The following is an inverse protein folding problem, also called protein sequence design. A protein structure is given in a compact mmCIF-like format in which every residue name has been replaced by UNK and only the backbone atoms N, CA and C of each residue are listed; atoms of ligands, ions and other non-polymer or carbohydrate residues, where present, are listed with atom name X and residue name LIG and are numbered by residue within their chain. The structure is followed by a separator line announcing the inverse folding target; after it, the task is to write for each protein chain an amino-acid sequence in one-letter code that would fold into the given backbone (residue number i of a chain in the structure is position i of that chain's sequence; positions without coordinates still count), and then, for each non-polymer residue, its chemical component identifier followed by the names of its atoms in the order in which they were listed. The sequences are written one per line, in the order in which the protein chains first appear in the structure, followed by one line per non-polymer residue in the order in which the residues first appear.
data_IF_391254854951
#
_entry.id   IF_391254854951
#
_cell.length_a   1.000
_cell.length_b   1.000
_cell.length_c   1.000
_cell.angle_alpha   90.00
_cell.angle_beta   90.00
_cell.angle_gamma   90.00
#
_symmetry.space_group_name_H-M   'P 1'
#
loop_
_entity.id
_entity.type
_entity.pdbx_description
1 polymer ?
#
# COMPACT_ATOMS: atom_id res chain seq x y z
N UNK A 1 4.12 4.09 -3.69
CA UNK A 1 4.25 5.38 -4.20
C UNK A 1 4.36 5.46 -5.48
N UNK A 2 3.96 5.99 -6.77
CA UNK A 2 4.27 6.26 -8.17
C UNK A 2 5.22 7.65 -7.75
N UNK A 3 6.22 7.51 -8.34
CA UNK A 3 6.91 8.69 -8.89
C UNK A 3 6.20 9.54 -9.65
N UNK A 4 6.48 10.52 -9.83
CA UNK A 4 6.08 11.75 -10.49
C UNK A 4 6.58 11.52 -12.13
N UNK A 5 7.41 10.69 -12.31
CA UNK A 5 8.17 10.41 -13.66
C UNK A 5 8.35 9.05 -13.78
N UNK A 6 7.32 8.08 -12.89
CA UNK A 6 6.33 7.06 -13.38
C UNK A 6 4.62 7.07 -14.00
N UNK A 7 4.27 8.70 -13.43
CA UNK A 7 2.52 8.64 -13.92
C UNK A 7 2.94 9.65 -15.08
N UNK A 8 4.18 10.56 -15.34
CA UNK A 8 4.52 11.08 -16.57
C UNK A 8 4.51 9.92 -17.85
N UNK A 9 5.84 8.96 -17.36
CA UNK A 9 5.91 7.99 -18.50
C UNK A 9 4.14 7.09 -18.93
N UNK A 10 3.67 6.56 -17.83
CA UNK A 10 2.46 6.16 -18.39
C UNK A 10 1.26 6.91 -18.99
N UNK A 11 1.24 8.00 -18.64
CA UNK A 11 0.65 8.98 -19.54
C UNK A 11 0.65 9.23 -20.67
N UNK A 12 2.34 9.58 -20.86
CA UNK A 12 2.83 9.31 -22.12
C UNK A 12 2.83 8.11 -23.13
N UNK A 13 2.99 7.14 -22.82
CA UNK A 13 3.03 5.56 -23.37
C UNK A 13 1.75 5.84 -24.11
N UNK A 14 0.61 6.00 -23.17
CA UNK A 14 -0.86 5.52 -23.45
C UNK A 14 -0.99 6.47 -24.51
N UNK A 15 -0.82 7.80 -24.57
CA UNK A 15 -1.05 8.83 -25.32
C UNK A 15 -0.55 8.21 -26.88
N UNK A 16 0.72 8.13 -26.85
CA UNK A 16 1.73 7.92 -27.91
C UNK A 16 1.07 6.25 -28.79
N UNK A 17 0.62 5.79 -28.05
CA UNK A 17 0.43 4.24 -28.76
C UNK A 17 -0.68 4.92 -30.13
N UNK A 18 0.52 3.94 -31.43
CA UNK A 18 -0.41 4.27 -32.90
C UNK A 18 -0.30 5.74 -33.31
N UNK A 19 0.34 6.62 -32.52
CA UNK A 19 0.97 8.34 -33.31
C UNK A 19 1.95 7.60 -34.35
N UNK A 20 1.88 8.90 -35.23
CA UNK A 20 3.10 8.88 -35.92
C UNK A 20 4.08 10.01 -35.50
N UNK A 21 5.03 9.60 -36.32
CA UNK A 21 6.40 10.57 -36.06
C UNK A 21 5.99 12.12 -36.01
N UNK A 22 5.11 12.51 -36.92
CA UNK A 22 4.39 14.13 -36.99
C UNK A 22 3.84 14.40 -35.59
N UNK A 23 2.48 13.19 -35.24
CA UNK A 23 1.77 13.49 -34.25
C UNK A 23 2.30 13.27 -33.00
N UNK A 24 3.55 12.72 -32.70
CA UNK A 24 4.26 12.78 -31.73
C UNK A 24 4.83 14.22 -31.17
N UNK A 25 5.48 14.42 -32.74
CA UNK A 25 6.48 15.88 -32.61
C UNK A 25 5.58 17.03 -32.35
N UNK A 26 4.15 17.02 -32.66
CA UNK A 26 2.88 18.08 -32.62
C UNK A 26 2.28 18.56 -31.02
N UNK A 27 2.47 17.02 -31.00
CA UNK A 27 1.55 16.68 -29.42
C UNK A 27 3.32 17.12 -28.01
N UNK A 28 4.24 17.32 -28.43
CA UNK A 28 5.25 17.51 -27.84
C UNK A 28 5.58 19.01 -27.52
N UNK A 29 5.04 19.55 -28.39
CA UNK A 29 4.83 21.17 -28.68
C UNK A 29 3.56 21.28 -28.23
N UNK A 30 2.45 21.07 -28.27
CA UNK A 30 1.57 21.27 -27.37
C UNK A 30 1.49 21.60 -25.55
N UNK A 31 1.78 20.22 -25.61
CA UNK A 31 2.21 19.65 -24.37
C UNK A 31 2.95 21.48 -23.48
N UNK A 32 3.84 21.82 -24.15
CA UNK A 32 4.94 22.51 -23.84
C UNK A 32 3.86 23.93 -23.77
N UNK A 33 3.32 24.13 -24.74
CA UNK A 33 2.35 25.41 -24.42
C UNK A 33 1.40 24.92 -23.50
N UNK A 34 0.76 24.10 -23.00
CA UNK A 34 -0.27 24.10 -22.21
C UNK A 34 0.80 24.21 -21.24
N UNK A 35 1.93 23.97 -20.59
CA UNK A 35 2.35 24.24 -19.57
C UNK A 35 2.80 25.80 -19.24
N UNK A 36 3.26 26.31 -20.46
CA UNK A 36 3.68 27.76 -20.41
C UNK A 36 1.96 28.56 -20.22
N UNK A 37 0.91 28.22 -20.47
CA UNK A 37 -0.33 28.69 -20.57
C UNK A 37 -0.47 28.38 -18.77
N UNK A 38 -0.48 27.15 -17.88
CA UNK A 38 -0.39 27.01 -17.23
C UNK A 38 0.32 27.71 -16.06
N UNK A 39 1.51 28.27 -16.38
CA UNK A 39 1.91 29.14 -15.78
C UNK A 39 2.01 30.37 -15.57
N UNK A 40 1.60 31.07 -17.12
CA UNK A 40 0.88 32.85 -16.85
C UNK A 40 0.08 32.81 -15.61
N UNK A 41 0.14 34.18 -15.64
CA UNK A 41 -0.33 34.25 -13.64
C UNK A 41 -1.84 34.61 -14.33
N UNK A 42 -2.37 32.99 -14.00
CA UNK A 42 -3.69 33.29 -13.85
C UNK A 42 -4.38 33.11 -12.09
N UNK A 43 -5.84 34.41 -11.58
CA UNK A 43 -5.92 33.94 -10.40
C UNK A 43 -6.44 32.52 -9.82
N UNK A 44 -5.51 31.72 -9.16
CA UNK A 44 -6.41 30.42 -8.95
C UNK A 44 -7.20 30.50 -7.76
N UNK A 45 -7.93 29.44 -8.05
CA UNK A 45 -9.14 29.36 -6.99
C UNK A 45 -8.77 29.05 -5.95
N UNK A 46 -8.65 28.82 -4.54
CA UNK A 46 -7.97 28.76 -3.33
C UNK A 46 -8.80 27.03 -3.25
N UNK A 47 -9.47 26.57 -4.24
CA UNK A 47 -9.74 25.17 -4.23
C UNK A 47 -9.13 24.39 -5.24
N UNK A 48 -8.01 24.64 -6.10
CA UNK A 48 -7.49 24.11 -6.66
C UNK A 48 -6.63 23.20 -6.15
N UNK A 49 -6.82 22.00 -5.35
CA UNK A 49 -5.90 21.15 -4.63
C UNK A 49 -5.35 19.97 -5.19
N UNK A 50 -4.18 20.96 -6.29
CA UNK A 50 -2.47 20.14 -6.22
C UNK A 50 -1.53 21.30 -6.18
N UNK A 51 -0.84 20.72 -5.80
CA UNK A 51 0.37 21.34 -5.25
C UNK A 51 0.87 21.84 -7.00
N UNK A 52 1.50 23.08 -6.86
CA UNK A 52 1.95 23.78 -7.82
C UNK A 52 3.30 22.99 -8.36
N UNK A 53 4.24 22.58 -7.41
CA UNK A 53 5.88 22.46 -7.56
C UNK A 53 5.37 20.86 -7.73
N UNK A 54 4.62 19.96 -7.32
CA UNK A 54 4.03 18.59 -7.73
C UNK A 54 3.65 18.48 -9.32
N UNK A 55 2.67 19.90 -9.75
CA UNK A 55 2.41 19.68 -11.19
C UNK A 55 3.34 20.37 -11.75
N UNK A 56 4.16 21.11 -12.09
CA UNK A 56 5.39 21.60 -12.74
C UNK A 56 6.78 20.46 -12.62
N UNK A 57 6.67 19.75 -11.72
CA UNK A 57 7.75 18.37 -12.13
C UNK A 57 6.98 17.18 -12.52
N UNK A 58 5.82 17.42 -12.01
CA UNK A 58 4.78 16.52 -13.46
C UNK A 58 4.83 16.67 -14.81
N UNK A 59 4.80 18.23 -15.51
CA UNK A 59 4.93 18.97 -16.77
C UNK A 59 6.64 18.44 -17.14
N UNK A 60 7.11 18.80 -15.93
CA UNK A 60 8.67 18.24 -16.86
C UNK A 60 8.70 17.17 -17.01
N UNK A 61 8.40 15.94 -16.07
CA UNK A 61 8.79 14.74 -16.19
C UNK A 61 7.78 14.09 -17.89
N UNK A 62 6.76 14.63 -18.22
CA UNK A 62 5.77 14.02 -19.27
C UNK A 62 6.73 14.91 -20.25
N UNK A 63 7.35 16.25 -20.48
CA UNK A 63 7.75 16.53 -21.61
C UNK A 63 9.08 16.15 -21.92
N UNK A 64 9.87 15.68 -20.82
CA UNK A 64 10.92 15.02 -21.17
C UNK A 64 10.64 13.42 -21.60
N UNK A 65 9.65 12.84 -21.33
CA UNK A 65 9.07 11.37 -21.86
C UNK A 65 9.05 11.45 -23.34
N UNK A 66 8.03 12.92 -23.76
CA UNK A 66 7.74 13.14 -24.70
C UNK A 66 8.82 13.11 -25.62
N UNK A 67 9.64 13.96 -25.62
CA UNK A 67 11.26 13.83 -25.98
C UNK A 67 11.52 12.71 -26.29
N UNK A 68 11.90 11.98 -25.43
CA UNK A 68 12.72 10.60 -25.04
C UNK A 68 11.79 9.68 -26.54
N UNK A 69 10.52 9.51 -26.65
CA UNK A 69 9.79 8.67 -27.47
C UNK A 69 10.36 9.52 -29.32
N UNK A 70 10.26 10.56 -29.09
CA UNK A 70 9.96 11.27 -30.34
C UNK A 70 11.71 11.22 -31.00
N UNK A 71 12.87 11.12 -30.17
CA UNK A 71 13.93 10.83 -30.34
C UNK A 71 14.30 9.28 -30.87
N UNK A 72 13.73 8.32 -30.08
CA UNK A 72 13.74 7.06 -30.00
C UNK A 72 12.83 7.09 -31.44
N UNK A 73 12.06 7.53 -32.20
CA UNK A 73 11.38 7.28 -33.63
C UNK A 73 12.10 7.72 -34.33
N UNK A 74 12.79 8.91 -34.59
CA UNK A 74 13.21 9.67 -35.45
C UNK A 74 14.91 8.76 -35.35
N UNK A 75 15.46 8.50 -34.16
CA UNK A 75 16.54 7.38 -34.64
C UNK A 75 16.10 6.09 -34.85
N UNK A 76 15.16 5.47 -34.60
CA UNK A 76 14.87 4.19 -35.56
C UNK A 76 14.46 3.72 -36.94
N UNK A 77 13.49 5.41 -36.80
CA UNK A 77 13.23 5.40 -38.51
C UNK A 77 11.49 4.66 -38.05
N UNK A 78 10.85 4.50 -37.31
CA UNK A 78 9.79 4.14 -36.95
C UNK A 78 8.57 5.30 -37.46
N UNK A 79 7.89 4.70 -38.35
CA UNK A 79 6.71 5.74 -39.12
C UNK A 79 5.60 5.81 -37.97
N UNK A 80 4.93 4.94 -37.05
CA UNK A 80 4.26 4.63 -36.03
C UNK A 80 4.80 4.23 -34.91
N UNK A 81 4.51 4.85 -33.04
CA UNK A 81 4.99 4.48 -32.11
C UNK A 81 4.44 2.91 -31.58
N UNK A 82 4.42 1.67 -32.02
CA UNK A 82 4.13 0.49 -31.27
C UNK A 82 5.21 0.67 -30.13
N UNK A 83 4.43 0.65 -28.75
CA UNK A 83 4.80 0.48 -27.36
C UNK A 83 6.08 -1.13 -27.25
N UNK A 84 5.76 -2.07 -28.03
CA UNK A 84 6.45 -3.10 -28.17
C UNK A 84 8.27 -2.81 -28.34
N UNK A 85 8.31 -2.08 -29.24
CA UNK A 85 8.72 -1.91 -30.08
C UNK A 85 9.96 -1.02 -29.02
N UNK A 86 9.64 -0.21 -27.94
CA UNK A 86 10.02 0.26 -27.44
C UNK A 86 10.70 -0.33 -25.65
N UNK A 87 12.09 -0.77 -26.00
CA UNK A 87 12.14 -1.66 -25.28
C UNK A 87 12.52 -1.52 -23.67
N UNK A 88 12.60 -0.10 -23.24
CA UNK A 88 13.27 0.64 -22.16
C UNK A 88 11.56 1.16 -21.79
N UNK A 89 10.57 1.01 -22.29
CA UNK A 89 9.28 1.98 -22.21
C UNK A 89 8.65 0.52 -21.32
N UNK A 90 8.95 -0.69 -22.47
CA UNK A 90 8.01 -1.89 -22.08
C UNK A 90 8.41 -2.54 -20.94
N UNK A 91 9.96 -2.41 -20.62
CA UNK A 91 10.95 -2.79 -19.19
C UNK A 91 9.93 -2.39 -18.22
N UNK A 92 10.18 -0.74 -18.45
CA UNK A 92 9.70 -0.34 -17.19
C UNK A 92 8.17 -0.48 -16.65
N UNK A 93 7.42 -0.81 -17.90
CA UNK A 93 5.90 -1.09 -17.28
C UNK A 93 6.16 -2.64 -17.02
N UNK A 94 6.99 -3.78 -17.32
CA UNK A 94 6.32 -4.83 -16.59
C UNK A 94 7.13 -5.48 -15.42
N UNK A 95 8.30 -3.85 -14.96
CA UNK A 95 8.12 -3.52 -13.57
C UNK A 95 7.54 -3.40 -12.85
N UNK A 96 6.50 -2.69 -13.48
CA UNK A 96 5.49 -1.35 -12.41
C UNK A 96 4.42 -2.73 -12.38
N UNK A 97 3.96 -3.38 -13.93
CA UNK A 97 2.75 -4.61 -13.29
C UNK A 97 3.31 -5.62 -12.15
N UNK A 98 4.99 -6.06 -11.92
CA UNK A 98 5.02 -6.80 -11.05
C UNK A 98 4.91 -6.14 -9.52
N UNK A 99 5.32 -4.75 -9.44
CA UNK A 99 5.65 -4.07 -8.40
C UNK A 99 4.26 -3.55 -8.22
N UNK A 100 2.94 -3.15 -8.32
CA UNK A 100 1.23 -3.17 -8.47
C UNK A 100 1.14 -5.10 -7.83
N UNK A 101 1.55 -5.84 -8.94
CA UNK A 101 0.76 -6.95 -8.27
C UNK A 101 1.21 -7.52 -6.95
N UNK A 102 2.93 -7.17 -6.44
CA UNK A 102 3.24 -7.43 -5.20
C UNK A 102 2.56 -6.24 -3.90
N UNK A 103 2.21 -5.11 -4.33
CA UNK A 103 1.12 -4.29 -3.48
C UNK A 103 0.03 -4.81 -3.53
N UNK A 104 -0.45 -5.12 -4.26
CA UNK A 104 -2.00 -6.09 -3.93
C UNK A 104 -1.77 -7.21 -3.02
N UNK A 105 -1.07 -7.69 -3.29
CA UNK A 105 -0.34 -9.74 -2.52
C UNK A 105 -0.31 -9.05 -1.10
N UNK A 106 0.42 -7.86 -1.40
CA UNK A 106 0.98 -7.45 0.40
C UNK A 106 -0.41 -7.30 1.01
N UNK A 107 -1.18 -6.54 0.47
CA UNK A 107 -2.66 -5.81 1.16
C UNK A 107 -3.71 -6.35 1.27
N UNK A 108 -3.64 -7.53 0.81
CA UNK A 108 -4.82 -8.67 0.48
C UNK A 108 -4.22 -9.32 1.98
N UNK A 109 -2.70 -9.85 1.77
CA UNK A 109 -2.38 -10.92 2.79
C UNK A 109 -2.22 -10.05 4.10
N UNK A 110 -2.53 -8.54 3.98
CA UNK A 110 -2.26 -8.04 5.68
C UNK A 110 -3.94 -7.85 5.96
N UNK A 111 -4.58 -7.95 4.82
CA UNK A 111 -5.88 -7.70 5.05
C UNK A 111 -6.71 -9.41 5.78
N UNK A 112 -6.20 -10.71 5.47
CA UNK A 112 -6.30 -12.00 5.46
C UNK A 112 -5.80 -11.98 6.96
N UNK A 113 -4.62 -11.26 7.04
CA UNK A 113 -4.24 -11.37 8.74
C UNK A 113 -4.84 -10.46 9.68
N UNK A 114 -5.31 -9.34 9.45
CA UNK A 114 -6.18 -8.65 9.97
C UNK A 114 -7.50 -9.52 10.48
N UNK A 115 -8.19 -10.17 9.53
CA UNK A 115 -9.33 -10.75 9.60
C UNK A 115 -8.58 -12.06 10.59
N UNK A 116 -8.01 -12.79 10.40
CA UNK A 116 -7.52 -14.15 11.70
C UNK A 116 -7.55 -13.46 12.86
N UNK A 117 -6.57 -12.22 12.82
CA UNK A 117 -6.84 -11.77 14.11
C UNK A 117 -7.87 -11.11 14.95
N UNK A 118 -8.78 -11.23 14.10
CA UNK A 118 -10.28 -10.75 14.82
C UNK A 118 -11.10 -11.69 14.90
N UNK A 119 -10.92 -12.90 13.78
CA UNK A 119 -11.80 -14.17 14.16
C UNK A 119 -10.93 -15.01 15.47
N UNK A 120 -9.42 -14.60 15.63
CA UNK A 120 -9.39 -15.31 17.05
C UNK A 120 -10.18 -14.31 18.22
N UNK A 121 -11.13 -15.16 18.55
CA UNK A 121 -12.22 -15.09 19.89
C UNK A 121 -11.33 -15.11 20.89
N UNK A 122 -11.10 -13.64 21.54
CA UNK A 122 -10.43 -13.20 22.55
C UNK A 122 -11.29 -13.50 23.54
N UNK A 123 -11.28 -14.24 24.43
CA UNK A 123 -12.13 -14.35 26.32
C UNK A 123 -11.28 -13.79 26.93
N UNK A 124 -12.14 -12.31 27.11
CA UNK A 124 -11.36 -11.55 28.44
C UNK A 124 -12.52 -12.21 29.93
N UNK A 125 -11.26 -11.98 30.73
CA UNK A 125 -11.87 -12.12 31.78
C UNK A 125 -11.46 -11.08 33.52
N UNK A 126 -12.56 -10.57 33.46
CA UNK A 126 -12.66 -8.95 34.92
C UNK A 126 -12.79 -9.84 35.75
N UNK A 127 -11.37 -9.48 36.96
CA UNK A 127 -11.15 -10.20 37.30
C UNK A 127 -10.63 -9.21 38.69
N UNK A 128 -11.52 -9.62 39.76
CA UNK A 128 -11.92 -8.49 41.44
C UNK A 128 -10.02 -8.20 41.55
N UNK A 129 -9.90 -6.65 42.23
CA UNK A 129 -8.34 -6.14 42.39
C UNK A 129 -7.82 -7.48 43.28
N UNK A 130 -8.82 -8.21 44.24
CA UNK A 130 -7.53 -8.92 44.74
C UNK A 130 -7.39 -10.10 44.20
N UNK A 131 -8.05 -10.83 43.51
CA UNK A 131 -8.05 -11.80 42.88
C UNK A 131 -6.88 -11.78 41.51
N UNK A 132 -6.91 -10.96 41.66
CA UNK A 132 -6.04 -10.77 40.18
C UNK A 132 -4.30 -10.27 40.84
N UNK A 133 -4.42 -9.29 41.91
CA UNK A 133 -2.94 -9.68 42.89
C UNK A 133 -2.98 -10.96 43.43
N UNK A 134 -3.32 -12.16 43.29
CA UNK A 134 -3.25 -13.05 43.95
C UNK A 134 -2.57 -13.81 42.32
N UNK A 135 -3.42 -14.37 41.78
CA UNK A 135 -2.84 -14.91 40.43
C UNK A 135 -1.57 -14.67 40.14
N UNK A 136 -1.13 -12.85 40.11
CA UNK A 136 0.49 -12.37 39.21
C UNK A 136 1.80 -12.98 40.41
N UNK A 137 0.80 -12.91 41.78
CA UNK A 137 1.96 -13.66 43.04
C UNK A 137 2.13 -15.21 42.78
N UNK A 138 1.23 -16.09 42.21
CA UNK A 138 1.05 -17.26 41.52
C UNK A 138 2.02 -17.68 40.85
N UNK A 139 1.67 -17.01 39.67
CA UNK A 139 2.19 -16.60 38.32
C UNK A 139 3.83 -16.32 38.58
N UNK A 140 4.28 -15.31 39.28
CA UNK A 140 5.81 -15.00 39.72
C UNK A 140 6.49 -16.23 40.28
N UNK A 141 5.84 -16.80 41.74
CA UNK A 141 6.34 -18.01 42.39
C UNK A 141 6.28 -19.48 41.55
N UNK A 142 5.53 -19.46 40.39
CA UNK A 142 5.64 -20.70 39.46
C UNK A 142 6.44 -20.51 38.47
N UNK A 143 6.90 -19.28 38.28
CA UNK A 143 7.47 -19.25 36.77
C UNK A 143 6.69 -19.13 35.66
N UNK A 144 5.37 -18.91 35.59
CA UNK A 144 4.54 -18.75 34.54
C UNK A 144 3.87 -17.54 34.14
N UNK A 145 2.98 -17.15 33.22
CA UNK A 145 2.31 -15.88 33.01
C UNK A 145 0.55 -16.12 33.63
N UNK A 146 0.18 -15.18 33.73
CA UNK A 146 -0.81 -14.83 34.32
C UNK A 146 -1.59 -15.85 33.66
N UNK A 147 -1.47 -15.62 32.48
CA UNK A 147 -2.53 -16.54 31.35
C UNK A 147 -2.57 -17.70 31.55
N UNK A 148 -1.57 -18.44 32.02
CA UNK A 148 -0.98 -20.13 31.85
C UNK A 148 -1.81 -20.73 33.84
N UNK A 149 -1.58 -19.36 34.50
CA UNK A 149 -2.16 -19.81 35.69
C UNK A 149 -3.94 -19.64 36.03
N UNK A 150 -4.48 -18.77 34.74
CA UNK A 150 -5.92 -18.58 34.96
C UNK A 150 -6.19 -20.17 33.98
N UNK A 151 -5.46 -20.28 32.85
CA UNK A 151 -5.92 -22.02 32.11
C UNK A 151 -6.05 -22.62 32.98
N UNK A 152 -4.80 -23.24 33.83
CA UNK A 152 -4.87 -24.17 34.62
C UNK A 152 -6.15 -23.91 35.79
N UNK A 153 -6.33 -23.25 36.15
CA UNK A 153 -7.34 -22.70 37.31
C UNK A 153 -8.74 -23.41 36.17
N UNK A 154 -9.21 -22.68 35.19
CA UNK A 154 -10.19 -23.82 34.25
C UNK A 154 -9.86 -24.89 33.83
N UNK A 155 -9.03 -25.92 33.63
CA UNK A 155 -8.78 -27.00 32.98
C UNK A 155 -8.96 -27.86 34.86
N UNK A 156 -9.07 -27.22 35.89
CA UNK A 156 -8.90 -27.88 37.44
C UNK A 156 -10.45 -27.38 37.53
N UNK A 157 -11.43 -26.91 37.16
CA UNK A 157 -12.45 -26.10 37.42
C UNK A 157 -13.12 -27.08 37.43
N UNK A 158 -14.40 -27.93 38.51
CA UNK A 158 -15.87 -28.75 38.74
C UNK A 158 -16.53 -28.16 39.26
N UNK A 159 -17.65 -28.53 38.69
CA UNK A 159 -18.99 -27.32 39.38
C UNK A 159 -19.87 -28.40 39.90
N UNK A 160 -20.19 -27.68 41.20
CA UNK A 160 -21.38 -28.28 42.02
C UNK A 160 -22.23 -28.67 41.07
N UNK A 161 -22.96 -29.47 42.50
CA UNK A 161 -24.78 -30.09 41.95
C UNK A 161 -25.62 -28.56 42.12
N UNK A 162 -24.83 -27.88 42.88
CA UNK A 162 -25.14 -26.66 43.29
C UNK A 162 -24.75 -25.22 41.92
N UNK A 163 -24.56 -25.84 40.96
CA UNK A 163 -24.16 -24.85 39.75
C UNK A 163 -22.74 -24.28 40.24
N UNK A 164 -22.24 -24.45 41.86
CA UNK A 164 -21.10 -23.52 41.95
C UNK A 164 -19.92 -23.97 41.49
N UNK A 165 -18.66 -22.89 40.91
CA UNK A 165 -17.62 -23.23 40.36
C UNK A 165 -16.33 -23.77 41.49
N UNK A 166 -15.86 -24.48 41.75
CA UNK A 166 -14.72 -24.49 42.51
C UNK A 166 -13.52 -25.07 41.57
N UNK A 167 -12.45 -24.77 42.20
CA UNK A 167 -11.31 -26.19 41.79
C UNK A 167 -10.51 -26.47 42.92
N UNK A 168 -10.32 -27.52 43.00
CA UNK A 168 -9.56 -28.60 43.86
C UNK A 168 -8.02 -28.12 43.73
N UNK A 169 -6.97 -28.23 44.69
CA UNK A 169 -5.65 -28.20 45.49
C UNK A 169 -5.37 -28.88 43.67
N UNK A 170 -4.43 -28.07 43.48
CA UNK A 170 -3.26 -28.51 42.16
C UNK A 170 -2.24 -27.72 42.11
N UNK A 171 -0.94 -28.79 41.90
CA UNK A 171 0.27 -27.72 41.64
C UNK A 171 0.46 -27.33 40.52
N UNK A 172 0.71 -25.74 40.21
CA UNK A 172 0.55 -24.92 38.67
C UNK A 172 2.11 -25.64 38.13
N UNK A 173 1.79 -26.26 37.00
CA UNK A 173 3.00 -26.16 35.65
C UNK A 173 3.20 -25.71 34.80
#
# INVERSE_FOLDING_TARGET
MWSVEDRARDGVRRQVTGMTTAQVAEAAVRERETQEESQAPAREPEWAGADPEELAELWAARHHEWRRVQALMETSGWKTYEPEQDAEGSARARERETQRTAFIASQTAHQERLREAKDELRAEAWLSAPAGRRIRALAARARLTPDQIVAQLAEHAVVGEDSTVSVPAFTPR
#
